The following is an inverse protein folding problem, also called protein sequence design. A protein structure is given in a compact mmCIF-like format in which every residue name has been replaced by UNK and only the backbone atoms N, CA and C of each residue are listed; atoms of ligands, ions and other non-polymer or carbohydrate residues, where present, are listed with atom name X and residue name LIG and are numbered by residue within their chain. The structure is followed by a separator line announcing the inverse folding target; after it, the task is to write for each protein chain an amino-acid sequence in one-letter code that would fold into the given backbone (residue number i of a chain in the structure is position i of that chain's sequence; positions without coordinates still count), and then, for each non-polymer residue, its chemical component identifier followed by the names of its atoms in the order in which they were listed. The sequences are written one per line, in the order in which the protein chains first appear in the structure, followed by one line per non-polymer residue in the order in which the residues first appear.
data_IF_993182296283
#
_entry.id   IF_993182296283
#
_cell.length_a   1.000
_cell.length_b   1.000
_cell.length_c   1.000
_cell.angle_alpha   90.00
_cell.angle_beta   90.00
_cell.angle_gamma   90.00
#
_symmetry.space_group_name_H-M   'P 1'
#
loop_
_entity.id
_entity.type
_entity.pdbx_description
1 polymer ?
#
# COMPACT_ATOMS: atom_id res chain seq x y z
N UNK A 1 -54.52 -7.08 -31.20
CA UNK A 1 -54.40 -8.08 -32.30
C UNK A 1 -54.97 -9.27 -32.05
N UNK A 2 -53.75 -9.64 -30.94
CA UNK A 2 -53.98 -11.41 -30.98
C UNK A 2 -55.62 -11.79 -30.39
N UNK A 3 -56.71 -10.68 -30.26
CA UNK A 3 -57.72 -11.39 -29.06
C UNK A 3 -58.92 -10.38 -30.50
N UNK A 4 -57.69 -10.49 -31.88
CA UNK A 4 -59.31 -10.03 -32.68
C UNK A 4 -58.66 -11.30 -34.26
N UNK A 5 -57.84 -12.11 -34.03
CA UNK A 5 -57.33 -12.87 -34.96
C UNK A 5 -58.55 -13.94 -34.69
N UNK A 6 -59.43 -14.62 -35.76
CA UNK A 6 -59.82 -15.84 -35.95
C UNK A 6 -58.92 -17.07 -36.16
N UNK A 7 -59.58 -18.19 -35.75
CA UNK A 7 -58.93 -19.71 -35.45
C UNK A 7 -58.81 -19.68 -36.97
N UNK A 8 -56.95 -19.94 -36.89
CA UNK A 8 -56.34 -20.27 -38.16
C UNK A 8 -55.86 -19.24 -39.16
N UNK A 9 -55.94 -17.95 -38.78
CA UNK A 9 -55.27 -16.44 -39.05
C UNK A 9 -54.16 -16.55 -38.87
N UNK A 10 -53.18 -16.34 -39.73
CA UNK A 10 -51.79 -15.72 -38.94
C UNK A 10 -51.69 -13.83 -39.43
N UNK A 11 -50.75 -13.86 -37.64
CA UNK A 11 -51.15 -12.82 -37.52
C UNK A 11 -49.98 -12.31 -37.64
N UNK A 12 -49.26 -11.04 -37.87
CA UNK A 12 -47.89 -10.48 -38.24
C UNK A 12 -47.31 -9.54 -36.91
N UNK A 13 -47.12 -9.85 -36.12
CA UNK A 13 -46.62 -9.95 -34.80
C UNK A 13 -45.16 -8.40 -35.34
N UNK A 14 -45.12 -7.42 -34.96
CA UNK A 14 -44.12 -6.24 -35.42
C UNK A 14 -43.25 -6.63 -34.05
N UNK A 15 -41.43 -6.93 -34.34
CA UNK A 15 -41.08 -7.22 -32.87
C UNK A 15 -39.76 -5.80 -33.27
N UNK A 16 -39.81 -5.10 -32.23
CA UNK A 16 -38.88 -3.74 -32.03
C UNK A 16 -37.84 -4.51 -31.35
N UNK A 17 -36.80 -4.74 -32.32
CA UNK A 17 -35.56 -5.46 -31.82
C UNK A 17 -34.54 -4.24 -31.25
N UNK A 18 -34.30 -4.18 -30.35
CA UNK A 18 -33.14 -2.62 -29.44
C UNK A 18 -32.07 -3.50 -29.95
N UNK A 19 -31.25 -3.13 -30.16
CA UNK A 19 -29.80 -3.56 -30.39
C UNK A 19 -29.05 -3.33 -28.63
N UNK A 20 -28.02 -4.09 -27.86
CA UNK A 20 -27.82 -3.63 -26.65
C UNK A 20 -26.44 -3.03 -27.17
N UNK A 21 -26.00 -1.50 -26.42
CA UNK A 21 -25.07 -0.99 -26.64
C UNK A 21 -23.93 -1.65 -26.58
N UNK A 22 -23.53 -2.32 -25.90
CA UNK A 22 -22.22 -3.83 -25.95
C UNK A 22 -22.65 -4.96 -26.82
N UNK A 23 -22.10 -5.41 -28.03
CA UNK A 23 -22.70 -6.76 -28.59
C UNK A 23 -21.35 -7.20 -28.31
N UNK A 24 -21.87 -8.56 -28.36
CA UNK A 24 -20.46 -10.00 -28.08
C UNK A 24 -19.26 -9.12 -28.75
N UNK A 25 -19.89 -9.04 -29.95
CA UNK A 25 -18.65 -8.65 -31.16
C UNK A 25 -17.43 -7.55 -30.36
N UNK A 26 -18.38 -6.55 -30.39
CA UNK A 26 -17.66 -5.21 -29.81
C UNK A 26 -17.04 -5.55 -28.16
N UNK A 27 -17.49 -6.83 -27.92
CA UNK A 27 -16.88 -6.65 -26.20
C UNK A 27 -15.27 -7.74 -26.79
N UNK A 28 -15.25 -8.28 -27.12
CA UNK A 28 -14.35 -9.66 -28.05
C UNK A 28 -12.95 -8.48 -28.45
N UNK A 29 -13.70 -7.71 -29.03
CA UNK A 29 -12.70 -7.15 -30.04
C UNK A 29 -11.65 -5.90 -29.05
N UNK A 30 -12.84 -5.73 -27.99
CA UNK A 30 -11.91 -4.44 -26.92
C UNK A 30 -11.79 -5.32 -25.75
N UNK A 31 -11.79 -6.20 -24.82
CA UNK A 31 -11.47 -6.97 -24.07
C UNK A 31 -10.29 -6.71 -23.37
N UNK A 32 -9.99 -6.24 -22.21
CA UNK A 32 -8.93 -5.35 -21.69
C UNK A 32 -7.24 -5.27 -22.47
N UNK A 33 -7.92 -4.67 -23.77
CA UNK A 33 -6.81 -3.88 -24.15
C UNK A 33 -5.90 -3.19 -23.67
N UNK A 34 -6.58 -2.34 -22.49
CA UNK A 34 -5.84 -1.54 -22.54
C UNK A 34 -5.54 -1.63 -21.07
N UNK A 35 -3.87 -0.65 -20.91
CA UNK A 35 -3.90 -0.55 -19.10
C UNK A 35 -4.60 0.65 -18.62
N UNK A 36 -5.81 1.07 -17.84
CA UNK A 36 -6.04 2.16 -17.59
C UNK A 36 -5.28 2.67 -16.07
N UNK A 37 -4.41 1.60 -15.31
CA UNK A 37 -3.93 2.46 -14.01
C UNK A 37 -2.99 0.93 -13.73
N UNK A 38 -1.52 1.35 -13.62
CA UNK A 38 -0.53 0.38 -12.72
C UNK A 38 0.33 0.85 -11.83
N UNK A 39 0.67 0.28 -10.68
CA UNK A 39 1.69 0.98 -10.18
C UNK A 39 2.56 -0.10 -9.33
N UNK A 40 3.38 0.08 -8.79
CA UNK A 40 4.51 -0.88 -7.84
C UNK A 40 5.47 -0.39 -6.83
N UNK A 41 5.04 -1.10 -5.72
CA UNK A 41 6.24 -1.09 -4.65
C UNK A 41 6.89 -1.90 -4.34
N UNK A 42 8.02 -1.16 -3.41
CA UNK A 42 8.91 -2.75 -3.19
C UNK A 42 8.18 -2.99 -1.58
N UNK A 43 8.29 -4.44 -1.37
CA UNK A 43 7.86 -5.19 -0.08
C UNK A 43 9.40 -5.29 0.85
N UNK A 44 9.29 -4.63 1.96
CA UNK A 44 10.06 -4.45 3.43
C UNK A 44 9.95 -5.78 3.65
N UNK A 45 11.40 -6.64 4.94
CA UNK A 45 10.50 -7.18 5.69
C UNK A 45 11.05 -8.38 5.60
N UNK A 46 10.46 -9.44 6.80
CA UNK A 46 11.17 -10.94 7.00
C UNK A 46 10.27 -11.68 5.46
N UNK A 47 10.76 -12.80 5.77
CA UNK A 47 10.03 -14.10 4.76
C UNK A 47 8.50 -14.24 4.81
N UNK A 48 8.16 -14.30 6.06
CA UNK A 48 6.62 -14.59 6.36
C UNK A 48 5.67 -13.19 5.47
N UNK A 49 6.23 -12.14 6.18
CA UNK A 49 5.39 -10.43 5.01
C UNK A 49 5.55 -10.68 3.70
N UNK A 50 6.86 -11.34 2.92
CA UNK A 50 6.44 -11.70 1.78
C UNK A 50 5.64 -12.32 1.20
N UNK A 51 5.65 -13.45 2.02
CA UNK A 51 5.15 -15.03 1.54
C UNK A 51 3.23 -14.26 1.27
N UNK A 52 3.29 -13.40 2.36
CA UNK A 52 1.50 -13.22 2.61
C UNK A 52 1.01 -12.09 1.88
N UNK A 53 2.19 -11.32 1.41
CA UNK A 53 1.84 -10.23 0.21
C UNK A 53 1.77 -11.28 -1.19
N UNK A 54 2.32 -12.21 -1.52
CA UNK A 54 2.77 -12.85 -2.73
C UNK A 54 1.43 -13.83 -2.36
N UNK A 55 0.98 -14.43 -1.79
CA UNK A 55 -0.78 -14.93 -1.65
C UNK A 55 -1.65 -14.20 -1.45
N UNK A 56 -1.64 -12.92 -0.93
CA UNK A 56 -2.24 -12.06 -1.47
C UNK A 56 -2.83 -11.81 -2.77
N UNK A 57 -1.82 -11.38 -3.37
CA UNK A 57 -1.55 -11.29 -4.80
C UNK A 57 -2.14 -11.64 -5.51
N UNK A 58 -1.45 -13.31 -5.36
CA UNK A 58 -2.32 -14.62 -6.36
C UNK A 58 -3.99 -14.47 -6.13
N UNK A 59 -4.54 -14.44 -5.09
CA UNK A 59 -5.75 -13.92 -5.10
C UNK A 59 -6.41 -13.30 -5.76
N UNK A 60 -5.58 -12.35 -5.77
CA UNK A 60 -6.06 -11.30 -6.30
C UNK A 60 -6.21 -10.68 -8.19
N UNK A 61 -4.98 -11.82 -8.25
CA UNK A 61 -4.79 -11.88 -9.72
C UNK A 61 -6.07 -12.89 -10.77
N UNK A 62 -6.10 -11.64 -11.70
CA UNK A 62 -7.27 -12.54 -12.78
C UNK A 62 -9.05 -11.88 -12.05
N UNK A 63 -8.99 -11.20 -11.62
CA UNK A 63 -10.08 -10.90 -11.00
C UNK A 63 -10.66 -9.89 -11.92
N UNK A 64 -11.99 -10.17 -12.31
CA UNK A 64 -12.70 -9.22 -13.48
C UNK A 64 -14.18 -8.66 -12.57
N UNK A 65 -14.37 -7.69 -13.27
CA UNK A 65 -15.50 -6.63 -12.30
C UNK A 65 -16.26 -6.46 -13.52
N UNK A 66 -17.63 -6.62 -13.84
CA UNK A 66 -18.50 -6.25 -14.79
C UNK A 66 -18.54 -4.52 -14.83
N UNK A 67 -19.61 -3.90 -15.83
CA UNK A 67 -19.72 -2.82 -15.70
C UNK A 67 -21.21 -2.53 -14.73
N UNK A 68 -20.44 -1.77 -13.56
CA UNK A 68 -21.16 -1.37 -12.43
C UNK A 68 -20.83 -2.50 -11.02
N UNK A 69 -20.21 -3.73 -11.17
CA UNK A 69 -20.00 -4.08 -10.08
C UNK A 69 -18.85 -3.67 -9.52
N UNK A 70 -19.06 -3.51 -8.07
CA UNK A 70 -18.47 -2.90 -6.73
C UNK A 70 -17.47 -4.50 -6.46
N UNK A 71 -15.95 -3.77 -6.09
CA UNK A 71 -14.62 -5.24 -5.41
C UNK A 71 -14.98 -4.79 -4.03
N UNK A 72 -14.74 -6.13 -3.59
CA UNK A 72 -14.33 -6.37 -2.04
C UNK A 72 -13.17 -6.79 -1.90
N UNK A 73 -12.39 -6.47 -1.31
CA UNK A 73 -10.67 -6.64 -0.83
C UNK A 73 -10.68 -7.59 -0.01
N UNK A 74 -11.60 -7.76 0.98
CA UNK A 74 -12.08 -8.68 2.03
C UNK A 74 -12.67 -9.88 1.29
N UNK A 75 -13.44 -10.09 0.53
CA UNK A 75 -14.15 -10.97 0.03
C UNK A 75 -13.22 -11.41 -1.05
N UNK A 76 -12.40 -10.53 -1.96
CA UNK A 76 -11.66 -11.38 -2.70
C UNK A 76 -10.30 -12.26 -2.17
N UNK A 77 -9.41 -11.82 -1.31
CA UNK A 77 -8.34 -11.89 -1.07
C UNK A 77 -8.53 -12.72 0.70
N UNK A 78 -9.26 -12.34 1.36
CA UNK A 78 -9.47 -12.69 2.84
C UNK A 78 -9.71 -14.49 2.49
N UNK A 79 -10.24 -14.89 3.70
CA UNK A 79 -9.95 -14.40 5.06
C UNK A 79 -8.26 -15.06 5.66
N UNK A 80 -8.29 -13.94 6.42
CA UNK A 80 -6.60 -13.17 6.84
C UNK A 80 -6.45 -14.18 8.31
N UNK A 81 -6.31 -15.75 7.88
CA UNK A 81 -6.46 -16.95 9.05
C UNK A 81 -4.78 -17.66 8.64
N UNK A 82 -4.33 -18.43 9.72
CA UNK A 82 -3.70 -19.46 9.54
C UNK A 82 -4.01 -20.68 8.34
N UNK A 83 -5.66 -20.73 8.80
CA UNK A 83 -6.26 -22.13 8.03
C UNK A 83 -6.21 -21.72 6.50
N UNK A 84 -6.20 -20.57 6.10
CA UNK A 84 -6.49 -19.93 4.76
C UNK A 84 -5.13 -19.40 4.01
N UNK A 85 -3.43 -19.93 5.00
CA UNK A 85 -2.78 -20.22 4.54
C UNK A 85 -1.43 -19.06 4.63
N UNK A 86 -2.35 -18.12 5.45
CA UNK A 86 -1.05 -16.89 5.73
C UNK A 86 -0.47 -17.36 7.23
N UNK A 87 0.59 -16.46 6.81
CA UNK A 87 1.66 -16.84 8.04
C UNK A 87 1.29 -15.69 9.14
N UNK A 88 2.12 -15.76 10.53
CA UNK A 88 2.51 -14.63 11.56
C UNK A 88 2.81 -13.68 10.75
N UNK A 89 3.13 -12.31 10.82
CA UNK A 89 3.93 -11.66 10.10
C UNK A 89 3.95 -10.43 11.05
N UNK A 90 4.72 -9.26 11.04
CA UNK A 90 4.85 -7.98 11.21
C UNK A 90 4.00 -7.10 11.02
N UNK A 91 3.18 -6.48 12.08
CA UNK A 91 1.93 -5.64 11.57
C UNK A 91 2.11 -4.42 12.56
N UNK A 92 1.31 -3.39 12.48
CA UNK A 92 1.42 -2.35 13.42
C UNK A 92 0.00 -2.48 14.30
N UNK A 93 0.16 -2.13 15.83
CA UNK A 93 -0.78 -2.32 16.59
C UNK A 93 -0.24 -1.16 17.50
N UNK A 94 -1.15 0.14 17.81
CA UNK A 94 -0.63 0.73 18.87
C UNK A 94 0.68 1.61 18.25
N UNK A 95 1.20 1.71 17.74
CA UNK A 95 2.55 2.43 17.23
C UNK A 95 3.86 1.08 17.45
N UNK A 96 3.22 -0.07 18.08
CA UNK A 96 4.32 -1.22 17.84
C UNK A 96 4.12 -2.28 16.73
N UNK A 97 5.50 -2.84 16.41
CA UNK A 97 5.29 -4.11 15.46
C UNK A 97 5.18 -5.10 16.27
N UNK A 98 4.55 -6.22 15.91
CA UNK A 98 3.32 -7.29 16.11
C UNK A 98 3.07 -8.24 15.60
N UNK A 99 3.33 -9.37 15.76
CA UNK A 99 3.48 -10.20 14.69
C UNK A 99 1.71 -11.02 14.24
N UNK A 100 1.13 -10.74 13.78
CA UNK A 100 -0.28 -11.00 13.27
C UNK A 100 -0.51 -11.53 12.22
N UNK A 101 -1.18 -12.73 12.34
CA UNK A 101 -1.33 -13.32 11.14
C UNK A 101 -1.98 -12.34 9.55
N UNK A 102 -1.45 -12.53 8.32
CA UNK A 102 -1.88 -11.81 7.54
C UNK A 102 -0.49 -10.86 7.22
N UNK A 103 0.47 -10.36 8.40
CA UNK A 103 0.67 -9.28 7.96
C UNK A 103 1.43 -8.67 7.22
N UNK A 104 1.43 -7.41 6.32
CA UNK A 104 1.74 -7.02 4.85
C UNK A 104 0.85 -6.63 3.86
N UNK A 105 -0.38 -7.39 3.93
CA UNK A 105 -1.17 -7.32 3.06
C UNK A 105 -2.65 -6.20 2.86
N UNK A 106 -2.21 -5.16 3.28
CA UNK A 106 -2.24 -4.02 3.85
C UNK A 106 -1.73 -2.76 3.09
N UNK A 107 -0.61 -3.89 2.49
CA UNK A 107 0.79 -3.00 0.87
C UNK A 107 0.06 -3.08 0.09
N UNK A 108 -0.86 -4.47 -0.61
CA UNK A 108 -1.64 -4.88 -1.65
C UNK A 108 -3.22 -3.91 -1.73
N UNK A 109 -3.44 -4.12 -0.76
CA UNK A 109 -4.34 -3.12 -0.74
C UNK A 109 -4.25 -1.78 -1.23
N UNK A 110 -3.05 -0.93 -0.39
CA UNK A 110 -2.61 0.32 -0.64
C UNK A 110 -2.38 0.81 -2.10
N UNK A 111 -1.66 -0.59 -2.80
CA UNK A 111 -1.28 -0.50 -4.50
C UNK A 111 -2.09 -0.34 -4.90
N UNK A 112 -3.42 -1.08 -4.59
CA UNK A 112 -4.36 -1.46 -5.50
C UNK A 112 -5.29 -0.30 -5.09
N UNK A 113 -5.46 0.25 -4.06
CA UNK A 113 -5.91 1.97 -4.22
C UNK A 113 -5.62 3.00 -4.85
N UNK A 114 -3.93 2.85 -4.96
CA UNK A 114 -3.41 3.76 -5.52
C UNK A 114 -3.83 3.76 -7.56
N UNK A 115 -3.49 2.24 -7.66
CA UNK A 115 -3.66 2.27 -9.45
C UNK A 115 -5.36 2.64 -9.55
N UNK A 116 -6.42 2.03 -8.56
CA UNK A 116 -8.03 2.25 -8.88
C UNK A 116 -7.82 3.89 -8.74
N UNK A 117 -7.10 4.85 -8.72
CA UNK A 117 -7.12 6.22 -8.50
C UNK A 117 -6.51 6.51 -9.70
N UNK A 118 -5.70 6.10 -10.21
CA UNK A 118 -5.02 6.32 -11.64
C UNK A 118 -6.29 5.73 -12.74
N UNK A 119 -6.71 4.52 -12.73
CA UNK A 119 -7.80 4.30 -13.48
C UNK A 119 -9.38 4.65 -13.43
N UNK A 120 -9.05 6.41 -12.73
CA UNK A 120 -10.23 7.06 -12.60
C UNK A 120 -11.19 5.76 -12.32
N UNK A 121 -11.10 5.08 -11.34
CA UNK A 121 -12.35 4.44 -10.65
C UNK A 121 -13.02 4.53 -9.94
N UNK A 122 -14.28 4.06 -9.34
CA UNK A 122 -14.86 5.26 -8.53
C UNK A 122 -14.56 4.34 -7.41
N UNK A 123 -14.05 5.04 -6.02
CA UNK A 123 -13.78 4.44 -4.75
C UNK A 123 -15.64 4.41 -3.85
N UNK A 124 -15.08 3.39 -3.49
CA UNK A 124 -16.80 3.10 -2.60
C UNK A 124 -16.58 3.32 -0.93
N UNK A 125 -15.62 2.12 -0.60
CA UNK A 125 -14.96 2.84 0.99
C UNK A 125 -13.47 2.38 0.66
N UNK A 126 -12.71 3.20 1.27
CA UNK A 126 -11.31 3.26 2.25
C UNK A 126 -11.13 3.77 2.98
N UNK A 127 -9.70 3.15 4.35
CA UNK A 127 -9.62 3.57 5.33
C UNK A 127 -8.16 3.64 5.38
N UNK A 128 -8.07 4.62 6.15
CA UNK A 128 -6.82 5.27 6.10
C UNK A 128 -5.37 4.21 7.37
N UNK A 129 -4.29 4.51 7.36
CA UNK A 129 -3.57 4.02 8.63
C UNK A 129 -3.54 4.97 9.26
N UNK A 130 -3.18 4.78 10.46
CA UNK A 130 -2.96 5.73 12.13
C UNK A 130 -1.37 6.20 11.63
N UNK A 131 -0.80 5.53 11.04
CA UNK A 131 0.80 6.09 10.72
C UNK A 131 1.44 5.72 9.32
N UNK A 132 2.15 6.65 8.55
CA UNK A 132 2.61 6.56 7.55
C UNK A 132 3.63 5.43 7.02
N UNK A 133 3.17 4.70 7.02
CA UNK A 133 4.26 3.36 7.08
C UNK A 133 5.72 3.81 5.50
N UNK A 134 5.01 4.58 4.97
CA UNK A 134 6.26 4.88 3.86
C UNK A 134 6.59 4.09 2.70
N UNK A 135 5.47 2.91 2.37
CA UNK A 135 6.44 2.51 1.48
C UNK A 135 4.89 2.82 -0.11
N UNK A 136 4.25 4.07 0.19
CA UNK A 136 3.48 4.49 -0.71
C UNK A 136 4.15 5.41 -1.17
N UNK A 137 4.51 5.66 -2.39
CA UNK A 137 4.84 6.76 -3.28
C UNK A 137 4.19 8.25 -3.15
N UNK A 138 2.77 7.93 -2.93
CA UNK A 138 2.08 9.53 -2.85
C UNK A 138 1.81 9.17 -1.26
N UNK A 139 1.82 10.00 -0.17
CA UNK A 139 1.24 10.03 0.70
C UNK A 139 -0.53 10.16 0.92
N UNK A 140 -0.93 9.54 1.49
CA UNK A 140 -2.74 9.41 1.35
C UNK A 140 -2.81 8.46 0.16
N UNK A 141 -2.12 7.69 -0.16
CA UNK A 141 -2.43 6.35 -0.92
C UNK A 141 -2.50 5.36 -0.59
N UNK A 142 -2.46 5.20 0.74
CA UNK A 142 -2.99 3.57 1.69
C UNK A 142 -4.13 3.45 1.83
N UNK A 143 -4.54 2.36 1.85
CA UNK A 143 -5.82 1.48 2.16
C UNK A 143 -5.61 0.25 3.17
N UNK A 144 -5.97 0.44 4.13
CA UNK A 144 -6.39 -0.54 5.69
C UNK A 144 -7.10 -1.39 5.41
N UNK A 145 -6.85 -2.92 5.45
CA UNK A 145 -8.22 -3.77 5.52
C UNK A 145 -8.41 -4.51 6.96
N UNK A 146 -8.86 -5.28 7.31
CA UNK A 146 -8.88 -5.84 8.55
C UNK A 146 -10.00 -6.65 8.34
N UNK A 147 -10.08 -7.95 7.88
CA UNK A 147 -11.15 -8.98 8.11
C UNK A 147 -12.28 -7.85 8.23
N UNK A 148 -13.71 -7.52 8.53
CA UNK A 148 -15.04 -8.15 8.47
C UNK A 148 -15.61 -6.54 8.82
N UNK A 149 -14.35 -5.53 9.16
CA UNK A 149 -14.20 -4.41 10.04
C UNK A 149 -13.89 -2.90 8.82
N UNK A 150 -13.00 -3.24 8.34
CA UNK A 150 -11.82 -2.49 7.45
C UNK A 150 -12.15 -3.02 5.85
N UNK A 151 -12.39 -2.47 4.70
CA UNK A 151 -12.19 -2.77 3.46
C UNK A 151 -11.78 -1.83 2.64
N UNK A 152 -11.64 -2.13 1.45
CA UNK A 152 -11.33 -1.38 0.46
C UNK A 152 -11.91 -1.91 -0.57
N UNK A 153 -12.94 -1.02 -1.02
CA UNK A 153 -14.35 -1.52 -2.40
C UNK A 153 -14.01 0.10 -3.11
N UNK A 154 -14.42 -0.75 -4.69
CA UNK A 154 -14.34 0.26 -5.55
C UNK A 154 -15.27 -0.30 -6.75
N UNK A 155 -16.09 0.39 -7.29
CA UNK A 155 -16.88 0.30 -8.70
C UNK A 155 -16.09 0.32 -9.64
N UNK A 156 -16.11 -0.85 -10.84
CA UNK A 156 -16.29 -0.41 -11.68
C UNK A 156 -17.44 0.25 -12.58
N UNK A 157 -16.94 1.67 -12.63
CA UNK A 157 -17.98 2.49 -13.31
C UNK A 157 -17.48 2.82 -14.96
N UNK A 158 -16.85 1.95 -15.32
CA UNK A 158 -16.76 1.65 -17.14
C UNK A 158 -17.90 1.43 -17.82
N UNK A 159 -17.71 1.48 -19.06
CA UNK A 159 -19.19 0.10 -20.25
C UNK A 159 -18.37 -0.47 -20.32
N UNK A 160 -16.77 -1.19 -20.22
CA UNK A 160 -16.38 -2.22 -20.34
C UNK A 160 -16.22 -2.97 -18.93
N UNK A 161 -15.92 -4.16 -19.32
CA UNK A 161 -15.23 -5.15 -18.16
C UNK A 161 -13.64 -4.67 -17.69
N UNK A 162 -12.98 -5.13 -16.61
CA UNK A 162 -12.46 -5.02 -16.15
C UNK A 162 -11.54 -5.95 -15.62
N UNK A 163 -10.01 -6.05 -15.69
CA UNK A 163 -9.41 -7.21 -14.57
C UNK A 163 -8.33 -6.61 -14.49
N UNK A 164 -8.41 -7.40 -12.76
CA UNK A 164 -6.95 -6.94 -11.97
C UNK A 164 -5.63 -7.85 -12.58
N UNK A 165 -4.23 -7.55 -12.83
CA UNK A 165 -3.31 -8.54 -12.33
C UNK A 165 -2.44 -7.89 -11.41
N UNK A 166 -2.09 -8.85 -10.70
CA UNK A 166 -1.03 -8.58 -9.35
C UNK A 166 -0.25 -9.72 -9.30
N UNK A 167 1.11 -9.75 -8.84
CA UNK A 167 1.86 -10.53 -8.41
C UNK A 167 3.02 -9.76 -7.86
N UNK A 168 3.96 -10.46 -6.89
CA UNK A 168 5.38 -10.21 -6.09
C UNK A 168 6.44 -10.74 -7.37
N UNK A 169 7.16 -9.94 -7.69
CA UNK A 169 8.58 -10.20 -8.26
C UNK A 169 9.00 -10.74 -7.23
N UNK A 170 10.71 -11.20 -8.15
CA UNK A 170 11.14 -11.88 -7.27
C UNK A 170 12.47 -10.68 -6.75
N UNK A 171 12.73 -9.48 -6.78
CA UNK A 171 13.14 -8.58 -6.43
C UNK A 171 12.12 -7.78 -4.94
N UNK A 172 11.04 -8.57 -4.74
CA UNK A 172 10.30 -8.47 -3.41
C UNK A 172 9.40 -7.02 -4.03
N UNK A 173 9.12 -7.03 -5.47
CA UNK A 173 8.35 -5.63 -5.52
C UNK A 173 7.09 -6.12 -6.09
N UNK A 174 5.66 -5.62 -6.13
CA UNK A 174 4.61 -5.46 -5.84
C UNK A 174 4.31 -5.34 -7.18
N UNK A 175 3.93 -5.65 -8.06
CA UNK A 175 2.95 -5.01 -9.05
C UNK A 175 1.53 -5.17 -9.18
N UNK A 176 1.11 -3.76 -9.49
CA UNK A 176 -0.76 -4.09 -9.57
C UNK A 176 -1.42 -3.48 -10.66
N UNK A 177 -1.47 -4.00 -12.07
CA UNK A 177 -2.04 -3.31 -13.21
C UNK A 177 -3.27 -3.55 -13.07
N UNK A 178 -4.66 -2.55 -13.70
CA UNK A 178 -5.76 -2.59 -13.47
C UNK A 178 -5.95 -2.36 -15.83
N UNK A 179 -6.58 -3.92 -16.37
CA UNK A 179 -6.83 -3.82 -17.78
C UNK A 179 -8.39 -3.51 -17.66
N UNK A 180 -8.30 -2.70 -19.13
CA UNK A 180 -9.84 -2.63 -19.67
C UNK A 180 -9.80 -1.96 -20.82
N UNK A 181 -11.06 -1.46 -21.25
CA UNK A 181 -10.95 -0.71 -22.41
C UNK A 181 -10.74 0.84 -22.12
N UNK A 182 -10.04 1.84 -22.31
CA UNK A 182 -9.91 3.55 -22.00
C UNK A 182 -10.73 3.80 -23.56
N UNK A 183 -12.03 4.11 -23.06
CA UNK A 183 -13.43 4.84 -24.09
C UNK A 183 -12.97 6.80 -24.10
N UNK A 184 -12.29 6.83 -23.30
CA UNK A 184 -12.22 8.40 -22.61
C UNK A 184 -11.04 8.83 -23.04
N UNK A 185 -9.72 8.37 -22.40
CA UNK A 185 -8.42 9.07 -22.89
C UNK A 185 -7.89 9.68 -21.58
N UNK A 186 -9.51 9.28 -20.45
CA UNK A 186 -8.54 10.81 -19.16
C UNK A 186 -8.17 9.21 -18.22
N UNK A 187 -7.32 9.83 -17.43
CA UNK A 187 -6.46 9.03 -16.19
C UNK A 187 -6.04 9.94 -15.19
N UNK A 188 -5.91 9.23 -14.01
CA UNK A 188 -5.69 9.75 -12.89
C UNK A 188 -4.42 10.02 -12.66
N UNK A 189 -3.92 11.38 -11.93
CA UNK A 189 -2.67 11.38 -11.35
C UNK A 189 -2.85 11.74 -10.21
N UNK A 190 -3.05 11.21 -9.07
CA UNK A 190 -3.07 11.24 -7.82
C UNK A 190 -1.83 12.16 -7.41
N UNK A 191 -1.94 13.15 -6.75
CA UNK A 191 -1.15 13.78 -5.90
C UNK A 191 -1.17 14.01 -4.65
N UNK A 192 -0.25 14.66 -3.83
CA UNK A 192 -0.23 15.28 -1.91
C UNK A 192 0.66 16.95 -2.18
N UNK A 193 -0.33 17.17 -1.20
CA UNK A 193 0.22 18.10 -0.67
C UNK A 193 0.62 18.10 0.71
N UNK A 194 1.14 18.54 1.33
CA UNK A 194 1.54 18.49 2.92
C UNK A 194 1.37 19.75 3.73
N UNK A 195 0.45 19.71 4.23
CA UNK A 195 -0.07 21.12 5.40
C UNK A 195 0.59 20.99 6.46
N UNK A 196 1.08 19.51 7.32
CA UNK A 196 2.18 19.72 8.12
C UNK A 196 2.66 18.73 8.31
N UNK A 197 3.69 18.73 9.34
CA UNK A 197 4.76 17.66 9.37
C UNK A 197 4.67 17.62 11.05
N UNK A 198 4.57 16.80 12.19
CA UNK A 198 5.21 16.71 13.04
C UNK A 198 6.00 15.89 13.26
N UNK A 199 7.32 15.81 13.79
CA UNK A 199 8.89 15.27 13.90
C UNK A 199 8.60 14.35 14.87
N UNK A 200 8.72 12.84 14.47
CA UNK A 200 8.63 12.39 16.06
C UNK A 200 9.64 12.34 17.18
N UNK A 201 9.74 11.71 18.42
CA UNK A 201 10.94 12.21 19.44
C UNK A 201 10.97 10.88 19.69
N UNK A 202 12.11 10.86 20.27
CA UNK A 202 13.40 9.77 20.97
C UNK A 202 12.56 9.65 22.27
N UNK A 203 12.27 8.79 22.71
CA UNK A 203 11.00 8.85 24.20
C UNK A 203 12.15 7.68 24.90
N UNK A 204 12.36 8.01 26.53
CA UNK A 204 13.89 7.03 27.13
C UNK A 204 12.80 6.47 28.35
N UNK A 205 12.64 5.23 28.65
CA UNK A 205 11.48 4.57 29.52
C UNK A 205 13.15 3.54 30.57
N UNK A 206 13.00 3.65 31.39
CA UNK A 206 13.47 2.76 32.42
C UNK A 206 13.33 1.22 32.52
N UNK A 207 14.55 0.79 32.44
CA UNK A 207 14.30 -0.89 32.36
C UNK A 207 15.56 -1.38 33.32
N UNK A 208 15.67 -1.91 34.61
CA UNK A 208 16.63 -2.66 35.55
C UNK A 208 17.22 -3.60 34.84
N UNK A 209 16.89 -4.43 33.47
CA UNK A 209 17.69 -5.35 32.98
C UNK A 209 18.78 -4.75 32.21
N UNK A 210 18.82 -2.82 31.81
CA UNK A 210 20.21 -2.91 31.36
C UNK A 210 21.15 -2.13 32.45
N UNK A 211 22.20 -2.95 32.21
CA UNK A 211 23.85 -2.58 32.56
C UNK A 211 23.44 -1.50 33.11
N UNK A 212 24.12 -1.14 34.29
CA UNK A 212 24.78 0.27 34.69
C UNK A 212 25.89 0.52 33.98
N UNK A 213 25.58 2.35 33.16
CA UNK A 213 26.64 2.69 32.06
C UNK A 213 26.66 1.87 30.82
N UNK A 214 25.35 1.46 30.58
CA UNK A 214 25.01 1.33 28.79
C UNK A 214 24.44 2.40 28.50
N UNK A 215 24.58 2.23 27.02
CA UNK A 215 23.85 3.93 26.22
C UNK A 215 22.83 3.29 26.51
N UNK A 216 21.46 4.28 26.75
CA UNK A 216 20.02 3.78 25.80
C UNK A 216 19.82 2.79 25.08
N UNK A 217 19.69 1.95 25.26
CA UNK A 217 18.90 0.82 23.86
C UNK A 217 18.08 0.96 23.49
N UNK A 218 17.58 1.20 22.07
CA UNK A 218 16.32 1.46 21.15
C UNK A 218 15.78 -0.18 21.03
N UNK A 219 14.75 0.14 21.35
CA UNK A 219 13.42 -1.12 21.00
C UNK A 219 13.01 -1.54 19.60
N UNK A 220 13.89 -2.31 19.06
CA UNK A 220 13.33 -2.67 17.50
C UNK A 220 12.12 -3.05 17.23
N UNK A 221 11.16 -2.89 18.42
CA UNK A 221 9.72 -3.24 18.46
C UNK A 221 9.03 -1.79 17.86
N UNK A 222 9.20 -0.87 18.45
CA UNK A 222 8.81 0.46 18.13
C UNK A 222 9.48 1.28 16.91
N UNK A 223 8.61 1.42 16.10
CA UNK A 223 8.80 2.03 14.60
C UNK A 223 8.64 3.54 14.49
N UNK A 224 9.45 4.64 14.07
CA UNK A 224 9.63 5.68 14.64
C UNK A 224 8.93 6.42 13.25
N UNK A 225 8.07 7.06 13.10
CA UNK A 225 7.22 7.70 12.18
C UNK A 225 6.86 9.12 12.57
N UNK A 226 7.27 10.01 11.00
CA UNK A 226 6.57 11.56 11.42
C UNK A 226 5.04 11.65 11.05
N UNK A 227 4.57 12.33 12.46
CA UNK A 227 3.12 12.75 11.62
C UNK A 227 2.97 13.63 10.83
N UNK A 228 2.11 13.23 9.86
CA UNK A 228 1.45 14.09 8.72
C UNK A 228 0.06 14.44 8.69
N UNK A 229 -0.48 16.02 8.34
CA UNK A 229 -1.47 16.19 7.91
C UNK A 229 -1.26 16.61 6.01
N UNK A 230 -1.67 15.74 5.37
CA UNK A 230 -1.56 15.92 3.60
C UNK A 230 -3.30 15.62 3.23
N UNK A 231 -3.43 16.63 2.57
CA UNK A 231 -4.60 16.79 1.25
C UNK A 231 -3.92 15.81 0.30
N UNK A 232 -4.93 14.85 -0.33
CA UNK A 232 -4.98 13.97 -1.02
C UNK A 232 -5.66 14.74 -2.66
N UNK A 233 -4.98 14.66 -3.33
CA UNK A 233 -5.55 15.12 -4.99
C UNK A 233 -5.82 13.72 -5.85
N UNK A 234 -6.51 14.11 -6.81
CA UNK A 234 -7.27 13.57 -8.08
C UNK A 234 -7.11 14.33 -8.70
N UNK A 235 -5.66 14.50 -10.15
CA UNK A 235 -5.78 15.48 -11.06
C UNK A 235 -6.31 14.77 -12.25
N UNK A 236 -7.35 14.59 -13.13
CA UNK A 236 -7.38 14.13 -13.93
C UNK A 236 -7.16 14.78 -15.53
N UNK A 237 -6.26 14.05 -16.20
CA UNK A 237 -6.01 14.45 -17.92
C UNK A 237 -6.25 13.44 -18.67
N UNK A 238 -6.28 14.31 -19.83
CA UNK A 238 -6.56 13.71 -21.33
C UNK A 238 -5.05 12.69 -21.69
N UNK A 239 -5.35 12.51 -22.68
CA UNK A 239 -4.49 11.49 -23.57
C UNK A 239 -3.26 12.15 -24.54
N UNK A 240 -3.23 13.87 -23.94
CA UNK A 240 -2.50 14.96 -24.15
C UNK A 240 -1.89 15.07 -23.09
N UNK A 241 -2.00 14.96 -22.16
CA UNK A 241 -1.20 15.16 -20.96
C UNK A 241 -2.19 16.85 -20.28
N UNK A 242 -3.28 17.04 -20.91
CA UNK A 242 -3.87 17.94 -20.62
C UNK A 242 -4.57 18.02 -19.34
N UNK A 243 -4.76 19.05 -18.08
CA UNK A 243 -5.73 18.93 -17.08
C UNK A 243 -7.25 19.39 -17.33
N UNK A 244 -7.93 18.19 -17.01
CA UNK A 244 -9.14 18.27 -17.17
C UNK A 244 -9.79 18.91 -15.57
N UNK A 245 -9.53 18.14 -14.88
CA UNK A 245 -9.99 19.03 -13.23
C UNK A 245 -8.75 18.11 -12.56
N UNK A 246 -9.31 18.58 -11.14
CA UNK A 246 -8.52 18.65 -9.88
C UNK A 246 -9.22 18.09 -8.63
N UNK A 247 -9.50 17.54 -8.26
CA UNK A 247 -10.22 17.41 -7.02
C UNK A 247 -9.89 16.99 -5.55
N UNK A 248 -9.63 17.63 -4.53
CA UNK A 248 -9.14 17.26 -3.11
C UNK A 248 -10.10 15.98 -3.07
N UNK A 249 -9.40 14.87 -2.77
CA UNK A 249 -10.45 13.21 -2.26
C UNK A 249 -10.50 13.49 -0.74
N UNK A 250 -9.54 13.63 -0.07
CA UNK A 250 -9.32 13.81 1.29
C UNK A 250 -7.96 14.47 1.85
N UNK A 251 -8.27 15.02 3.43
CA UNK A 251 -7.70 15.42 4.07
C UNK A 251 -7.20 14.20 5.46
N UNK A 252 -6.35 13.65 4.86
CA UNK A 252 -5.41 12.61 5.93
C UNK A 252 -4.67 13.16 6.69
N UNK A 253 -4.67 12.45 8.13
CA UNK A 253 -4.18 12.79 9.30
C UNK A 253 -3.65 11.76 9.73
N UNK A 254 -2.26 11.38 10.09
CA UNK A 254 -1.38 10.57 10.25
C UNK A 254 -0.78 10.97 11.63
N UNK A 255 -0.56 10.26 12.95
CA UNK A 255 -0.24 10.21 14.47
C UNK A 255 1.64 10.27 13.55
N UNK A 256 2.31 11.27 14.55
CA UNK A 256 3.26 10.83 14.58
C UNK A 256 3.79 9.21 16.10
N UNK A 257 5.17 8.45 15.21
CA UNK A 257 5.44 7.50 16.26
C UNK A 257 6.64 7.40 16.54
N UNK A 258 6.76 7.47 18.19
CA UNK A 258 7.72 7.73 19.00
C UNK A 258 8.83 6.84 18.63
N UNK A 259 10.53 7.00 18.89
CA UNK A 259 11.42 6.24 18.64
C UNK A 259 11.34 5.46 20.52
N UNK A 260 11.72 4.26 20.89
CA UNK A 260 11.47 4.02 22.03
C UNK A 260 12.99 3.70 22.40
N UNK A 261 13.67 3.80 23.77
CA UNK A 261 14.71 3.68 24.54
C UNK A 261 14.85 3.31 25.86
N UNK A 262 15.42 1.94 26.28
CA UNK A 262 15.51 1.67 27.23
C UNK A 262 16.98 2.16 27.84
N UNK A 263 16.76 2.58 29.40
CA UNK A 263 18.34 2.95 29.70
C UNK A 263 18.19 2.39 31.35
N UNK A 264 19.01 2.02 31.99
CA UNK A 264 19.32 1.70 33.60
C UNK A 264 18.73 3.12 34.52
N UNK A 265 17.81 3.05 35.37
CA UNK A 265 17.06 3.96 36.38
C UNK A 265 18.94 4.87 36.78
N UNK A 266 19.46 4.38 37.37
CA UNK A 266 20.98 4.75 37.90
C UNK A 266 21.57 5.81 36.98
N UNK A 267 21.65 5.36 35.75
CA UNK A 267 22.28 6.49 34.96
C UNK A 267 21.38 7.48 33.63
N UNK A 268 20.67 7.76 34.27
CA UNK A 268 19.21 9.15 34.06
C UNK A 268 20.12 10.29 34.17
N UNK A 269 20.50 10.59 35.42
CA UNK A 269 21.42 11.84 35.26
C UNK A 269 22.76 11.75 34.16
N UNK A 270 23.39 10.85 33.62
CA UNK A 270 24.63 10.49 32.89
C UNK A 270 24.09 10.67 31.92
N UNK A 271 23.07 10.43 31.39
CA UNK A 271 22.22 10.53 29.98
C UNK A 271 21.69 11.60 29.78
N UNK A 272 21.33 12.35 30.64
CA UNK A 272 20.88 13.54 30.57
C UNK A 272 19.51 13.75 30.77
N UNK A 273 18.66 12.56 31.06
CA UNK A 273 17.28 11.95 30.81
C UNK A 273 16.55 12.52 32.03
N UNK A 274 15.01 13.40 31.73
CA UNK A 274 14.52 13.16 32.82
C UNK A 274 13.41 12.47 33.23
N UNK A 275 13.65 11.67 33.83
CA UNK A 275 12.78 10.65 34.40
C UNK A 275 11.13 10.58 34.38
N UNK A 276 10.99 12.10 34.33
CA UNK A 276 9.34 12.30 34.68
C UNK A 276 8.66 12.47 33.62
N UNK A 277 10.15 12.85 32.08
CA UNK A 277 9.48 13.28 31.21
C UNK A 277 9.66 12.39 30.03
N UNK A 278 10.60 11.52 30.31
CA UNK A 278 11.22 10.25 29.42
C UNK A 278 12.08 11.38 28.38
N UNK A 279 11.94 12.42 28.31
CA UNK A 279 13.05 12.68 27.26
C UNK A 279 14.68 13.65 27.61
N UNK A 280 15.29 13.36 26.89
CA UNK A 280 17.19 14.09 26.83
C UNK A 280 16.45 15.54 27.26
N UNK A 281 17.15 16.40 28.20
CA UNK A 281 17.15 17.68 29.01
C UNK A 281 18.51 18.02 27.56
N UNK A 282 18.04 19.09 26.37
CA UNK A 282 19.43 19.15 26.00
C UNK A 282 20.22 20.48 26.82
N UNK A 283 20.95 20.06 27.36
CA UNK A 283 21.58 20.77 28.30
C UNK A 283 22.34 21.92 27.00
N UNK A 284 22.41 22.74 26.99
CA UNK A 284 23.46 23.66 26.64
C UNK A 284 25.15 22.76 26.60
N UNK A 285 25.51 22.14 26.15
CA UNK A 285 27.08 22.14 25.58
C UNK A 285 27.66 22.99 26.28
N UNK A 286 28.29 23.89 26.96
CA UNK A 286 28.69 25.32 27.33
C UNK A 286 30.45 24.33 27.06
N UNK A 287 31.01 25.12 25.64
CA UNK A 287 32.00 24.97 25.30
C UNK A 287 32.99 24.73 26.39
N UNK A 288 33.38 23.74 26.04
CA UNK A 288 34.62 23.64 27.91
C UNK A 288 35.42 24.08 27.03
N UNK A 289 35.99 25.35 28.33
CA UNK A 289 37.15 26.27 27.21
C UNK A 289 38.48 25.40 26.73
N UNK A 290 38.52 25.36 25.52
CA UNK A 290 39.90 24.51 25.21
C UNK A 290 41.12 25.08 25.68
N UNK A 291 42.12 24.51 26.33
CA UNK A 291 43.21 24.27 27.63
C UNK A 291 43.65 25.83 26.44
N UNK A 292 43.99 26.64 27.31
CA UNK A 292 44.69 27.82 26.39
C UNK A 292 46.21 27.05 26.06
N UNK A 293 46.72 27.35 25.00
CA UNK A 293 48.06 27.15 24.55
C UNK A 293 48.56 27.18 25.63
N UNK A 294 49.26 26.49 26.03
CA UNK A 294 50.52 26.71 27.03
C UNK A 294 51.77 28.05 26.10
N UNK A 295 52.06 28.84 26.79
CA UNK A 295 53.13 29.54 25.72
C UNK A 295 54.53 29.05 25.37
N UNK A 296 54.77 28.33 24.00
CA UNK A 296 55.62 28.13 23.94
C UNK A 296 57.31 28.73 23.74
N UNK A 297 57.96 27.66 24.35
CA UNK A 297 59.40 28.67 24.62
C UNK A 297 59.69 29.68 23.33
N UNK A 298 60.15 31.20 23.39
CA UNK A 298 61.42 31.58 22.51
C UNK A 298 61.91 31.36 22.34
N UNK A 299 62.30 31.50 20.37
CA UNK A 299 63.29 30.45 20.09
C UNK A 299 64.62 31.73 20.35
N UNK A 300 65.66 30.91 20.51
CA UNK A 300 66.84 31.27 20.11
C UNK A 300 67.20 31.84 18.90
N UNK A 301 67.89 32.70 18.87
CA UNK A 301 68.90 33.25 17.63
C UNK A 301 69.99 32.88 16.73
N UNK A 302 69.10 31.81 15.44
CA UNK A 302 70.26 30.92 14.56
C UNK A 302 70.55 32.16 13.77
N UNK A 303 72.19 32.31 13.23
CA UNK A 303 72.31 33.03 12.74
C UNK A 303 72.21 32.89 10.60
N UNK A 304 72.19 33.38 9.76
CA UNK A 304 72.37 33.53 8.60
C UNK A 304 72.38 31.95 7.82
N UNK A 305 70.71 32.24 6.91
CA UNK A 305 71.18 31.74 5.92
C UNK A 305 69.99 32.18 4.71
N UNK A 306 71.01 31.94 3.55
CA UNK A 306 70.77 32.13 2.12
C UNK A 306 69.23 31.95 1.72
N UNK A 307 68.29 33.09 1.08
CA UNK A 307 67.34 32.78 0.47
C UNK A 307 66.60 31.50 -0.59
N UNK A 308 65.64 30.71 -0.51
CA UNK A 308 65.52 29.61 -1.45
C UNK A 308 64.51 29.95 -2.09
N UNK A 309 64.17 29.34 -3.16
CA UNK A 309 63.50 30.24 -4.61
C UNK A 309 61.94 29.85 -4.30
N UNK A 310 61.38 31.11 -4.62
CA UNK A 310 59.76 31.00 -5.06
C UNK A 310 59.11 29.36 -5.50
N UNK A 311 58.12 28.80 -4.82
CA UNK A 311 57.75 27.96 -5.86
C UNK A 311 56.55 28.39 -7.05
N UNK A 312 57.32 27.98 -8.30
CA UNK A 312 56.11 27.94 -9.54
C UNK A 312 55.02 26.83 -9.24
N UNK A 313 54.02 27.81 -9.80
CA UNK A 313 52.82 27.48 -9.80
C UNK A 313 52.59 26.36 -10.69
N UNK A 314 52.11 25.10 -9.93
CA UNK A 314 51.44 23.84 -10.68
C UNK A 314 50.44 24.07 -11.88
N UNK A 315 50.61 24.07 -12.96
CA UNK A 315 49.49 23.78 -13.89
C UNK A 315 48.43 23.00 -13.25
N UNK A 316 46.88 22.80 -13.22
CA UNK A 316 45.86 23.00 -13.19
C UNK A 316 45.44 21.35 -14.49
N UNK A 317 45.62 20.48 -14.09
CA UNK A 317 45.63 18.75 -15.00
C UNK A 317 43.75 19.40 -15.82
N UNK A 318 43.62 18.83 -16.74
CA UNK A 318 41.98 19.30 -17.38
C UNK A 318 41.19 17.70 -16.26
N UNK A 319 40.03 18.76 -16.54
CA UNK A 319 38.83 17.67 -16.06
C UNK A 319 38.33 16.63 -16.62
N UNK A 320 38.21 15.14 -16.08
CA UNK A 320 37.99 14.04 -17.03
C UNK A 320 36.43 14.22 -17.45
N UNK A 321 36.24 13.50 -18.13
CA UNK A 321 34.46 13.78 -19.02
C UNK A 321 33.64 12.74 -18.05
N UNK A 322 32.91 13.40 -17.70
CA UNK A 322 31.62 12.66 -17.08
C UNK A 322 31.58 11.03 -17.73
N UNK A 323 31.18 10.42 -16.70
CA UNK A 323 30.89 9.00 -17.59
C UNK A 323 29.66 9.13 -18.17
N UNK A 324 29.97 8.04 -19.53
CA UNK A 324 28.26 7.81 -20.49
C UNK A 324 27.65 6.73 -19.62
N UNK A 325 26.16 7.79 -19.54
CA UNK A 325 25.47 6.61 -19.39
C UNK A 325 25.02 5.74 -20.43
N UNK A 326 24.84 4.35 -19.87
CA UNK A 326 24.58 2.49 -20.58
C UNK A 326 23.37 3.13 -20.95
N UNK A 327 23.88 2.32 -22.42
CA UNK A 327 22.28 2.57 -23.33
C UNK A 327 21.31 1.66 -22.02
N UNK A 328 19.90 1.88 -22.21
CA UNK A 328 18.44 1.01 -21.85
C UNK A 328 19.01 -0.35 -22.18
N UNK A 329 18.32 -1.80 -21.60
CA UNK A 329 18.23 -2.72 -22.33
C UNK A 329 17.26 -2.76 -22.78
N UNK A 330 17.50 -3.67 -23.93
CA UNK A 330 16.25 -4.09 -24.54
C UNK A 330 15.09 -4.62 -24.29
N UNK A 331 14.09 -4.35 -24.71
CA UNK A 331 12.50 -5.25 -24.44
C UNK A 331 12.80 -6.25 -24.32
N UNK A 332 12.35 -7.27 -23.89
CA UNK A 332 11.86 -8.56 -23.80
C UNK A 332 11.10 -9.33 -24.76
N UNK A 333 11.73 -10.30 -25.26
CA UNK A 333 10.76 -10.86 -26.44
C UNK A 333 9.13 -11.36 -26.49
N UNK A 334 8.70 -10.88 -27.22
CA UNK A 334 7.04 -11.40 -26.99
C UNK A 334 6.94 -12.99 -26.62
N UNK A 335 5.97 -12.98 -25.50
CA UNK A 335 5.54 -14.19 -25.18
C UNK A 335 4.58 -14.40 -25.54
N UNK A 336 5.08 -15.69 -26.66
CA UNK A 336 3.92 -16.99 -27.36
C UNK A 336 3.60 -17.68 -26.57
N UNK A 337 1.76 -17.95 -26.30
CA UNK A 337 1.36 -18.93 -25.42
C UNK A 337 1.56 -20.10 -25.65
N UNK A 338 1.84 -21.52 -25.62
CA UNK A 338 1.69 -22.73 -25.53
C UNK A 338 0.13 -22.92 -25.85
N UNK A 339 0.33 -23.86 -27.35
CA UNK A 339 -0.93 -24.35 -28.07
C UNK A 339 -1.86 -25.18 -27.22
N UNK A 340 -2.36 -25.06 -26.67
CA UNK A 340 -3.73 -26.00 -26.05
C UNK A 340 -3.87 -27.48 -26.45
N UNK A 341 -3.63 -28.58 -26.00
CA UNK A 341 -3.90 -29.93 -26.98
C UNK A 341 -4.94 -30.13 -26.82
N UNK A 342 -5.65 -30.42 -27.65
CA UNK A 342 -6.85 -31.06 -27.62
C UNK A 342 -7.43 -32.22 -27.11
N UNK A 343 -8.34 -32.03 -26.00
CA UNK A 343 -8.17 -33.40 -25.46
C UNK A 343 -9.47 -33.92 -26.24
N UNK A 344 -9.26 -35.34 -26.51
CA UNK A 344 -10.06 -35.86 -27.13
C UNK A 344 -11.65 -36.33 -25.69
N UNK A 345 -12.47 -36.56 -26.20
CA UNK A 345 -13.20 -36.98 -24.91
C UNK A 345 -13.62 -38.77 -24.90
N UNK A 346 -13.02 -39.38 -23.72
CA UNK A 346 -13.33 -40.47 -23.34
C UNK A 346 -15.00 -40.85 -22.73
N UNK A 347 -15.69 -41.57 -23.44
CA UNK A 347 -16.71 -42.01 -22.92
C UNK A 347 -16.33 -43.03 -21.56
N UNK A 348 -16.60 -42.77 -20.47
CA UNK A 348 -16.77 -44.09 -19.48
C UNK A 348 -18.08 -43.71 -18.80
N UNK A 349 -18.50 -44.66 -18.54
CA UNK A 349 -19.89 -44.97 -17.98
C UNK A 349 -19.05 -45.61 -16.80
N UNK A 350 -19.71 -45.31 -15.71
CA UNK A 350 -19.58 -45.18 -14.07
C UNK A 350 -20.98 -45.71 -13.02
N UNK A 351 -21.00 -46.60 -12.31
CA UNK A 351 -22.12 -46.75 -11.80
C UNK A 351 -22.82 -45.96 -10.74
N UNK A 352 -23.78 -45.73 -9.76
CA UNK A 352 -24.91 -45.68 -9.28
C UNK A 352 -24.64 -45.67 -7.84
N UNK A 353 -25.57 -44.26 -7.52
CA UNK A 353 -25.45 -44.05 -6.25
C UNK A 353 -27.07 -43.92 -6.10
N UNK A 354 -27.41 -44.73 -5.00
CA UNK A 354 -28.86 -44.80 -4.33
C UNK A 354 -29.52 -43.34 -3.84
N UNK A 355 -30.34 -42.83 -3.64
CA UNK A 355 -31.09 -41.37 -3.56
C UNK A 355 -31.30 -41.52 -1.77
N UNK A 356 -30.58 -40.36 -0.84
CA UNK A 356 -30.50 -39.95 0.38
C UNK A 356 -31.71 -39.44 0.94
N UNK A 357 -32.66 -39.92 1.51
CA UNK A 357 -33.96 -40.05 2.18
C UNK A 357 -34.07 -37.82 2.72
N UNK A 358 -35.02 -37.36 2.12
CA UNK A 358 -35.23 -36.17 2.28
C UNK A 358 -36.34 -35.89 4.07
N UNK A 359 -35.55 -35.51 5.23
CA UNK A 359 -35.85 -35.28 6.58
C UNK A 359 -36.87 -33.58 6.52
N UNK A 360 -38.00 -33.53 6.70
CA UNK A 360 -38.74 -32.52 6.91
C UNK A 360 -38.72 -31.37 7.85
N UNK A 361 -38.74 -29.92 6.84
CA UNK A 361 -38.51 -29.12 7.84
C UNK A 361 -39.08 -28.66 9.02
N UNK A 362 -38.60 -27.82 10.21
CA UNK A 362 -39.24 -27.69 11.20
C UNK A 362 -39.87 -26.00 11.28
N UNK A 363 -41.25 -25.78 11.19
CA UNK A 363 -41.29 -24.41 11.27
C UNK A 363 -40.73 -23.42 12.77
N UNK A 364 -40.51 -22.53 12.64
CA UNK A 364 -40.05 -22.04 14.30
C UNK A 364 -41.82 -20.95 14.48
N UNK A 365 -41.87 -21.40 15.80
CA UNK A 365 -42.99 -20.69 16.60
C UNK A 365 -42.61 -19.47 16.94
N UNK A 366 -43.92 -18.50 16.84
CA UNK A 366 -43.75 -17.28 16.82
C UNK A 366 -43.76 -17.10 18.86
N UNK A 367 -42.51 -16.23 19.37
CA UNK A 367 -43.44 -15.65 20.51
C UNK A 367 -42.19 -15.50 21.67
N UNK A 368 -42.03 -14.14 21.71
CA UNK A 368 -41.93 -12.96 22.91
C UNK A 368 -40.77 -12.40 22.99
N UNK A 369 -41.49 -10.74 23.29
CA UNK A 369 -40.81 -9.80 23.51
C UNK A 369 -40.06 -9.80 24.71
N UNK A 370 -38.49 -9.51 24.72
CA UNK A 370 -37.67 -9.03 25.65
C UNK A 370 -37.66 -7.71 25.86
N UNK A 371 -37.57 -7.29 27.60
CA UNK A 371 -37.50 -5.75 28.18
C UNK A 371 -36.05 -5.24 27.89
N UNK A 372 -36.48 -3.98 27.68
CA UNK A 372 -35.31 -3.34 27.91
C UNK A 372 -34.50 -2.98 28.98
N UNK A 373 -32.97 -2.86 28.57
CA UNK A 373 -32.35 -2.47 29.62
C UNK A 373 -31.49 -0.92 29.53
N UNK A 374 -31.35 -0.31 30.70
CA UNK A 374 -30.90 0.92 30.46
C UNK A 374 -29.50 1.50 30.00
N UNK A 375 -29.85 2.53 29.28
CA UNK A 375 -28.10 3.10 28.86
C UNK A 375 -27.27 3.73 30.24
N UNK A 376 -25.91 3.19 30.12
CA UNK A 376 -24.88 3.76 30.92
C UNK A 376 -24.33 4.38 29.80
N UNK A 377 -24.76 5.87 30.35
CA UNK A 377 -22.97 6.92 29.80
C UNK A 377 -21.80 6.67 30.05
N UNK A 378 -20.67 6.91 29.12
CA UNK A 378 -19.31 6.76 29.43
C UNK A 378 -19.08 8.01 30.32
N UNK A 379 -18.43 7.77 31.26
CA UNK A 379 -17.42 9.25 31.83
C UNK A 379 -16.14 9.32 30.93
N UNK A 380 -15.62 10.41 31.13
CA UNK A 380 -14.24 11.42 30.74
C UNK A 380 -13.07 10.72 29.75
#
# INVERSE_FOLDING_TARGET
MLDAAGEGETVSVPLLLTEPKLTTAKLEANLFKDVLGSGSTTCAGPSNRWYNIDLAAKRLNGTILLPGETFSYNDTVGPYTLASGYKAAGTYQNGQSVDATAGGICQLSSNLYWVTLKANLEIVERHKHQFNGGYMPVIGTDATVWSDQLDFRFQNNTDYPIKIESYLDKNHKLHVTIYGTDTTGIHGEPYHVVISTVPYKNTYQPKDSIPVGTEPQRDPNYSRYNGYTVDLYQKLVDKNGKTISTTLLYRNTYKASDAVYYYNPADAARWGIDPSTGLKTLTPVTPTPSPSPSPSPAPSPTPGGTPSPVPTATPLLPLEPSPTVPPSPESPPAYTPPVEATATPESGVGPGMEPVEETPAVTPETGSTPAAVPSAAPAA
#
